data_IF_976974290228
#
_entry.id   IF_976974290228
#
_cell.length_a   1.000
_cell.length_b   1.000
_cell.length_c   1.000
_cell.angle_alpha   90.00
_cell.angle_beta   90.00
_cell.angle_gamma   90.00
#
_symmetry.space_group_name_H-M   'P 1'
#
loop_
_entity.id
_entity.type
_entity.pdbx_description
1 polymer ?
#
# COMPACT_ATOMS: atom_id res chain seq x y z
N UNK A 1 2.40 26.83 3.56
CA UNK A 1 1.90 25.64 2.46
C UNK A 1 0.69 24.89 2.89
N UNK A 2 -0.48 25.25 2.49
CA UNK A 2 -1.67 24.29 3.03
C UNK A 2 -1.11 22.88 2.66
N UNK A 3 -1.53 21.80 3.39
CA UNK A 3 -0.57 20.47 3.42
C UNK A 3 -1.37 19.97 2.57
N UNK A 4 -1.18 19.39 1.32
CA UNK A 4 -1.84 18.53 0.47
C UNK A 4 -2.81 17.36 0.48
N UNK A 5 -3.77 17.29 -0.18
CA UNK A 5 -4.96 16.89 0.41
C UNK A 5 -5.51 16.42 -0.70
N UNK A 6 -6.34 14.48 -0.55
CA UNK A 6 -6.86 14.49 -1.77
C UNK A 6 -8.41 13.78 -1.04
N UNK A 7 -9.53 13.82 -1.71
CA UNK A 7 -10.90 13.37 -1.73
C UNK A 7 -10.82 12.16 -3.30
N UNK A 8 -11.65 11.08 -2.34
CA UNK A 8 -11.88 10.24 -3.27
C UNK A 8 -13.61 10.02 -3.73
N UNK A 9 -13.83 9.88 -4.70
CA UNK A 9 -15.43 9.21 -5.32
C UNK A 9 -15.15 8.21 -6.10
N UNK A 10 -15.39 6.76 -5.37
CA UNK A 10 -16.43 5.97 -6.16
C UNK A 10 -17.22 5.80 -6.79
N UNK A 11 -17.43 5.69 -7.52
CA UNK A 11 -18.75 5.59 -8.42
C UNK A 11 -19.14 4.14 -9.29
N UNK A 12 -20.34 3.57 -8.87
CA UNK A 12 -20.61 2.61 -8.90
C UNK A 12 -22.03 2.20 -8.02
N UNK A 13 -22.89 1.60 -9.03
CA UNK A 13 -24.10 1.07 -8.06
C UNK A 13 -23.62 0.01 -7.28
N UNK A 14 -22.57 -0.77 -8.29
CA UNK A 14 -22.10 -2.10 -8.01
C UNK A 14 -21.46 -2.47 -7.02
N UNK A 15 -20.80 -1.37 -6.17
CA UNK A 15 -20.29 -0.81 -5.45
C UNK A 15 -21.11 -1.07 -4.13
N UNK A 16 -21.80 -0.34 -4.30
CA UNK A 16 -23.10 0.25 -3.04
C UNK A 16 -24.24 -1.23 -2.61
N UNK A 17 -24.33 -1.86 -3.84
CA UNK A 17 -24.86 -3.52 -3.95
C UNK A 17 -24.26 -4.33 -2.90
N UNK A 18 -22.70 -4.00 -2.98
CA UNK A 18 -21.67 -4.89 -2.44
C UNK A 18 -21.98 -6.51 -3.32
N UNK A 19 -21.95 -6.00 -5.30
CA UNK A 19 -21.94 -7.20 -6.09
C UNK A 19 -20.22 -7.02 -6.46
N UNK A 20 -19.91 -5.77 -6.89
CA UNK A 20 -18.38 -5.86 -6.64
C UNK A 20 -17.41 -5.36 -5.23
N UNK A 21 -16.45 -5.71 -4.59
CA UNK A 21 -15.42 -5.31 -4.00
C UNK A 21 -15.14 -4.02 -3.96
N UNK A 22 -15.34 -2.79 -3.27
CA UNK A 22 -13.92 -1.93 -3.90
C UNK A 22 -12.69 -1.88 -3.10
N UNK A 23 -12.13 -2.23 -4.37
CA UNK A 23 -10.54 -2.26 -4.37
C UNK A 23 -9.56 -1.16 -4.99
N UNK A 24 -10.17 -0.01 -5.49
CA UNK A 24 -9.94 0.99 -5.75
C UNK A 24 -9.17 2.03 -4.81
N UNK A 25 -10.36 2.08 -3.86
CA UNK A 25 -10.39 2.91 -2.89
C UNK A 25 -8.47 2.50 -1.91
N UNK A 26 -8.75 1.16 -1.78
CA UNK A 26 -7.60 0.33 -0.71
C UNK A 26 -6.57 0.99 -1.81
N UNK A 27 -6.41 0.68 -2.59
CA UNK A 27 -4.57 1.04 -3.67
C UNK A 27 -4.74 2.24 -3.66
N UNK A 28 -5.69 3.01 -3.91
CA UNK A 28 -5.35 4.64 -3.93
C UNK A 28 -4.97 4.75 -2.32
N UNK A 29 -5.17 4.63 -1.59
CA UNK A 29 -5.44 4.97 0.00
C UNK A 29 -3.29 4.96 0.12
N UNK A 30 -3.24 3.40 -0.15
CA UNK A 30 -1.23 3.09 -0.08
C UNK A 30 -0.75 3.96 -1.21
N UNK A 31 -1.17 4.12 -2.45
CA UNK A 31 -0.16 5.05 -2.71
C UNK A 31 -0.02 6.58 -2.15
N UNK A 32 -1.63 7.21 -2.21
CA UNK A 32 -0.96 8.52 -1.51
C UNK A 32 -0.62 8.57 -0.05
N UNK A 33 -0.60 7.54 0.36
CA UNK A 33 0.00 7.08 1.77
C UNK A 33 1.52 7.19 1.72
N UNK A 34 1.95 6.74 0.78
CA UNK A 34 3.40 6.64 0.41
C UNK A 34 3.76 7.90 -0.09
N UNK A 35 3.19 8.88 -0.82
CA UNK A 35 3.50 9.86 -0.55
C UNK A 35 4.10 10.99 0.34
N UNK A 36 2.99 10.30 1.55
CA UNK A 36 2.56 11.48 2.53
C UNK A 36 1.35 12.52 2.89
N UNK A 37 0.43 12.03 1.54
CA UNK A 37 -0.52 12.89 1.12
C UNK A 37 -1.27 12.29 1.79
N UNK A 38 -2.66 12.92 2.70
CA UNK A 38 -3.61 13.18 3.19
C UNK A 38 -5.03 12.51 2.35
N UNK A 39 -5.50 11.48 2.54
CA UNK A 39 -6.56 11.38 2.09
C UNK A 39 -8.05 11.83 3.10
N UNK A 40 -8.66 12.94 2.39
CA UNK A 40 -9.74 13.40 3.93
C UNK A 40 -10.76 12.73 3.80
N UNK A 41 -11.28 12.10 2.40
CA UNK A 41 -12.51 11.76 2.75
C UNK A 41 -12.24 10.56 1.44
N UNK A 42 -13.28 9.64 1.67
CA UNK A 42 -13.31 8.49 0.91
C UNK A 42 -15.04 8.38 0.59
N UNK A 43 -15.80 8.66 -0.79
CA UNK A 43 -17.73 8.57 -0.56
C UNK A 43 -17.24 7.40 -1.47
N UNK A 44 -18.30 6.46 -1.66
CA UNK A 44 -18.93 5.68 -3.00
C UNK A 44 -20.54 6.63 -3.03
N UNK A 45 -20.88 6.76 -4.51
CA UNK A 45 -21.77 7.10 -4.99
C UNK A 45 -22.96 6.51 -6.03
N UNK A 46 -24.12 7.08 -6.31
CA UNK A 46 -24.35 6.05 -7.93
C UNK A 46 -24.06 6.24 -8.97
N UNK A 47 -23.86 6.06 -10.07
CA UNK A 47 -23.88 6.34 -11.28
C UNK A 47 -24.97 7.02 -11.71
N UNK A 48 -25.51 8.51 -11.26
CA UNK A 48 -26.51 9.40 -11.26
C UNK A 48 -25.39 10.86 -11.21
N UNK A 49 -25.79 11.23 -12.15
CA UNK A 49 -25.28 12.58 -12.33
C UNK A 49 -25.21 13.68 -11.11
N UNK A 50 -26.85 13.83 -10.80
CA UNK A 50 -26.71 14.81 -9.45
C UNK A 50 -26.02 14.38 -8.80
N UNK A 51 -25.98 12.82 -8.00
CA UNK A 51 -24.93 12.46 -7.12
C UNK A 51 -23.50 12.38 -6.99
N UNK A 52 -22.81 12.18 -8.17
CA UNK A 52 -21.96 12.83 -8.27
C UNK A 52 -21.18 14.19 -8.30
N UNK A 53 -22.52 15.01 -8.77
CA UNK A 53 -22.09 16.39 -8.83
C UNK A 53 -22.45 17.26 -7.52
N UNK A 54 -23.01 16.41 -6.56
CA UNK A 54 -23.27 16.87 -5.25
C UNK A 54 -21.94 16.66 -4.43
N UNK A 55 -21.21 15.31 -4.62
CA UNK A 55 -20.08 14.90 -4.44
C UNK A 55 -18.87 16.01 -4.32
N UNK A 56 -18.84 15.75 -5.54
CA UNK A 56 -17.51 16.53 -6.24
C UNK A 56 -17.99 18.09 -5.88
N UNK A 57 -18.91 18.89 -5.59
CA UNK A 57 -19.29 20.17 -4.95
C UNK A 57 -19.07 20.67 -3.32
N UNK A 58 -19.50 19.42 -2.56
CA UNK A 58 -18.96 19.28 -1.40
C UNK A 58 -17.22 19.33 -0.95
N UNK A 59 -16.22 18.60 -2.08
CA UNK A 59 -15.41 18.64 -1.89
C UNK A 59 -14.63 19.11 -2.80
N UNK A 60 -14.61 19.88 -3.34
CA UNK A 60 -13.96 21.08 -4.50
C UNK A 60 -13.38 21.89 -4.11
N UNK A 61 -13.87 22.49 -2.87
CA UNK A 61 -13.26 23.48 -2.21
C UNK A 61 -12.42 22.78 -0.76
N UNK A 62 -12.31 21.58 -0.53
CA UNK A 62 -12.05 21.23 0.59
C UNK A 62 -10.92 20.57 0.88
N UNK A 63 -10.45 20.10 -0.65
CA UNK A 63 -9.11 19.49 -0.83
C UNK A 63 -8.58 19.81 -2.29
N UNK A 64 -6.90 19.96 -1.80
CA UNK A 64 -6.55 19.86 -3.31
C UNK A 64 -6.44 19.46 -4.57
N UNK A 65 -6.92 17.99 -4.50
CA UNK A 65 -7.31 16.98 -5.90
C UNK A 65 -8.23 16.53 -4.88
N UNK A 66 -9.48 16.21 -5.84
CA UNK A 66 -10.35 14.91 -6.19
C UNK A 66 -9.70 13.97 -6.92
N UNK A 67 -10.26 12.93 -6.91
CA UNK A 67 -9.71 11.69 -7.72
C UNK A 67 -11.32 11.00 -8.03
N UNK A 68 -11.76 10.80 -9.09
CA UNK A 68 -13.17 9.72 -8.89
C UNK A 68 -12.27 8.45 -10.06
N UNK A 69 -13.33 7.23 -9.49
CA UNK A 69 -13.02 6.22 -10.31
C UNK A 69 -14.60 6.11 -10.56
N UNK A 70 -14.69 5.09 -12.17
CA UNK A 70 -15.58 4.45 -12.04
C UNK A 70 -16.52 5.70 -13.27
N UNK A 71 -17.24 4.71 -14.16
CA UNK A 71 -18.39 5.89 -14.54
C UNK A 71 -17.78 6.29 -15.80
N UNK A 72 -17.04 6.11 -16.46
CA UNK A 72 -16.31 6.56 -17.68
C UNK A 72 -16.25 5.82 -18.79
N UNK A 73 -17.06 4.62 -18.76
CA UNK A 73 -17.15 3.82 -20.34
C UNK A 73 -18.29 4.60 -20.86
N UNK A 74 -18.60 3.54 -22.18
CA UNK A 74 -19.94 4.49 -23.22
C UNK A 74 -21.63 4.09 -23.11
N UNK A 75 -21.49 3.18 -21.81
CA UNK A 75 -22.91 3.11 -21.62
C UNK A 75 -23.06 3.99 -20.70
N UNK A 76 -25.09 3.34 -20.94
CA UNK A 76 -25.50 4.47 -20.37
C UNK A 76 -25.85 4.95 -18.65
N UNK A 77 -25.05 4.27 -17.87
CA UNK A 77 -24.53 4.24 -16.93
C UNK A 77 -23.55 4.93 -16.34
N UNK A 78 -23.05 5.10 -17.40
CA UNK A 78 -21.69 5.98 -17.85
C UNK A 78 -21.56 7.25 -17.33
N UNK A 79 -21.66 8.24 -16.78
CA UNK A 79 -21.94 9.41 -15.91
C UNK A 79 -21.12 10.47 -15.89
N UNK A 80 -20.27 10.07 -15.49
CA UNK A 80 -19.06 10.85 -14.23
C UNK A 80 -18.89 12.30 -15.15
N UNK A 81 -18.81 11.94 -16.44
CA UNK A 81 -18.31 13.32 -17.07
C UNK A 81 -19.30 14.33 -17.01
N UNK A 82 -20.65 13.77 -17.27
CA UNK A 82 -21.70 14.77 -16.70
C UNK A 82 -22.07 15.21 -15.71
N UNK A 83 -21.66 14.46 -14.65
CA UNK A 83 -21.76 14.38 -13.17
C UNK A 83 -20.72 15.62 -12.74
N UNK A 84 -19.71 15.54 -13.54
CA UNK A 84 -17.98 16.62 -13.72
C UNK A 84 -19.17 17.83 -14.27
N UNK A 85 -19.05 18.27 -15.47
CA UNK A 85 -19.91 18.77 -15.90
C UNK A 85 -20.84 19.98 -15.37
N UNK A 86 -21.79 19.30 -14.56
CA UNK A 86 -23.04 19.73 -13.51
C UNK A 86 -22.31 20.22 -12.02
N UNK A 87 -21.16 19.39 -11.73
CA UNK A 87 -20.70 20.16 -10.64
C UNK A 87 -20.08 21.21 -10.78
N UNK A 88 -19.26 21.56 -11.97
CA UNK A 88 -18.66 23.52 -12.20
C UNK A 88 -19.50 23.85 -13.36
N UNK A 89 -20.64 23.53 -13.42
CA UNK A 89 -21.74 24.24 -14.50
C UNK A 89 -20.92 25.18 -15.24
N UNK A 90 -20.77 23.56 -16.22
CA UNK A 90 -20.14 23.98 -17.55
C UNK A 90 -20.58 23.13 -18.76
N UNK A 91 -20.65 23.18 -20.09
CA UNK A 91 -21.38 22.05 -20.94
C UNK A 91 -20.65 21.22 -21.27
N UNK A 92 -20.99 19.61 -21.72
CA UNK A 92 -20.01 18.83 -22.33
C UNK A 92 -19.57 19.40 -23.77
N UNK A 93 -18.46 18.98 -24.54
CA UNK A 93 -17.92 19.12 -25.71
C UNK A 93 -17.58 17.74 -26.55
N UNK A 94 -18.18 17.27 -27.98
CA UNK A 94 -17.57 16.22 -28.24
C UNK A 94 -15.54 16.75 -28.47
N UNK A 95 -14.77 16.12 -27.97
CA UNK A 95 -13.89 16.63 -27.83
C UNK A 95 -12.98 15.60 -29.19
N UNK A 96 -12.25 16.64 -29.61
CA UNK A 96 -11.90 15.80 -31.17
C UNK A 96 -10.37 14.99 -31.02
N UNK A 97 -9.83 15.47 -30.17
CA UNK A 97 -8.63 14.68 -29.72
C UNK A 97 -9.06 13.29 -28.92
N UNK A 98 -10.37 13.19 -28.44
CA UNK A 98 -10.56 11.96 -27.81
C UNK A 98 -11.32 11.13 -28.49
N UNK A 99 -11.78 11.98 -29.54
CA UNK A 99 -12.65 11.31 -30.76
C UNK A 99 -11.98 10.20 -31.61
N UNK A 100 -10.39 11.32 -32.06
CA UNK A 100 -9.71 10.67 -33.10
C UNK A 100 -8.77 9.47 -32.31
N UNK A 101 -8.47 9.65 -30.98
CA UNK A 101 -7.92 8.61 -29.80
C UNK A 101 -8.98 6.95 -30.48
N UNK A 102 -10.41 7.38 -29.97
CA UNK A 102 -11.71 6.14 -30.29
C UNK A 102 -11.31 5.27 -31.19
N UNK A 103 -11.99 6.41 -32.32
CA UNK A 103 -11.69 5.97 -33.47
C UNK A 103 -10.52 4.83 -33.87
N UNK A 104 -9.25 4.88 -33.48
CA UNK A 104 -8.36 4.31 -33.50
C UNK A 104 -8.61 2.73 -32.77
N UNK A 105 -9.76 2.84 -32.09
CA UNK A 105 -9.60 1.60 -31.16
C UNK A 105 -11.36 0.99 -31.63
N UNK A 106 -12.00 1.82 -32.10
CA UNK A 106 -13.55 1.40 -32.42
C UNK A 106 -13.72 1.26 -33.35
N UNK A 107 -12.96 1.10 -34.54
CA UNK A 107 -13.17 1.40 -36.08
C UNK A 107 -13.54 2.54 -36.49
N UNK A 108 -13.68 3.28 -37.74
CA UNK A 108 -14.38 3.91 -38.97
C UNK A 108 -15.30 4.51 -37.92
N UNK A 109 -15.54 5.07 -37.05
CA UNK A 109 -16.63 5.85 -36.49
C UNK A 109 -17.03 7.39 -37.31
N UNK A 110 -18.28 7.88 -38.20
CA UNK A 110 -17.99 8.66 -38.58
C UNK A 110 -19.50 9.65 -38.37
N UNK A 111 -19.63 10.86 -37.78
CA UNK A 111 -21.01 11.49 -38.09
C UNK A 111 -21.32 11.89 -36.23
N UNK A 112 -22.43 11.90 -35.40
CA UNK A 112 -22.42 12.71 -34.45
C UNK A 112 -22.52 11.58 -33.33
N UNK A 113 -23.10 11.64 -31.84
CA UNK A 113 -23.13 10.94 -30.66
C UNK A 113 -24.21 10.26 -31.32
N UNK A 114 -25.68 10.74 -31.68
CA UNK A 114 -26.92 10.33 -32.07
C UNK A 114 -26.83 8.64 -32.59
N UNK A 115 -25.46 9.16 -33.97
CA UNK A 115 -25.35 8.01 -35.10
C UNK A 115 -24.30 6.85 -34.07
N UNK A 116 -23.46 7.53 -33.39
CA UNK A 116 -22.48 6.26 -32.76
C UNK A 116 -22.27 6.66 -31.17
N UNK A 117 -23.17 5.67 -30.11
CA UNK A 117 -23.13 5.81 -29.10
C UNK A 117 -21.77 5.94 -28.47
N UNK A 118 -20.75 5.03 -29.34
CA UNK A 118 -19.36 4.96 -28.75
C UNK A 118 -18.84 5.96 -28.31
N UNK A 119 -19.40 7.26 -29.39
CA UNK A 119 -18.48 8.74 -29.08
C UNK A 119 -18.86 9.42 -27.77
N UNK A 120 -19.75 9.03 -27.48
CA UNK A 120 -20.27 9.55 -25.59
C UNK A 120 -18.87 9.34 -24.99
N UNK A 121 -18.12 8.61 -24.76
CA UNK A 121 -16.42 8.32 -24.10
C UNK A 121 -15.93 9.86 -24.61
N UNK A 122 -16.16 10.22 -25.27
CA UNK A 122 -15.48 11.79 -26.19
C UNK A 122 -16.23 12.99 -25.88
N UNK A 123 -17.48 12.79 -25.17
CA UNK A 123 -18.15 13.92 -24.70
C UNK A 123 -18.08 14.24 -23.24
N UNK A 124 -16.60 15.02 -22.85
CA UNK A 124 -16.33 15.03 -22.25
C UNK A 124 -16.37 16.98 -21.57
N UNK A 125 -16.68 17.49 -20.44
CA UNK A 125 -16.31 18.73 -20.22
C UNK A 125 -15.91 19.48 -20.63
N UNK A 126 -16.21 20.91 -20.81
CA UNK A 126 -15.60 22.04 -21.37
C UNK A 126 -14.56 22.67 -20.93
N UNK A 127 -12.95 22.85 -21.26
CA UNK A 127 -12.03 23.25 -20.25
C UNK A 127 -11.04 22.33 -19.72
N UNK A 128 -11.71 20.67 -20.16
CA UNK A 128 -10.73 19.67 -19.63
C UNK A 128 -9.61 19.56 -20.62
N UNK A 129 -8.67 19.39 -19.28
CA UNK A 129 -7.17 18.84 -19.81
C UNK A 129 -7.34 17.10 -20.39
N UNK A 130 -6.29 16.91 -21.19
CA UNK A 130 -6.52 14.91 -21.38
C UNK A 130 -4.95 14.94 -21.48
N UNK A 131 -5.16 14.09 -20.79
CA UNK A 131 -3.90 13.30 -20.83
C UNK A 131 -3.40 12.25 -21.42
N UNK A 132 -2.65 11.48 -22.17
CA UNK A 132 -2.33 10.27 -22.82
C UNK A 132 -1.52 9.61 -21.86
N UNK A 133 -2.35 8.51 -21.32
CA UNK A 133 -1.07 7.78 -20.65
C UNK A 133 -0.39 6.21 -21.31
N UNK A 134 0.93 6.30 -20.92
CA UNK A 134 1.39 5.08 -21.91
C UNK A 134 0.57 3.88 -20.85
N UNK A 135 0.27 2.78 -21.84
CA UNK A 135 -0.16 1.38 -21.39
C UNK A 135 0.20 0.42 -21.64
N UNK A 136 1.72 0.53 -21.55
CA UNK A 136 2.68 -0.67 -22.21
C UNK A 136 2.53 -1.70 -22.99
N UNK A 137 3.12 -2.58 -22.56
CA UNK A 137 3.14 -3.67 -23.91
C UNK A 137 2.31 -4.89 -23.41
N UNK A 138 1.74 -5.07 -22.73
CA UNK A 138 0.83 -6.18 -21.38
C UNK A 138 -0.37 -6.42 -21.65
N UNK A 139 -0.43 -7.28 -22.09
CA UNK A 139 -2.03 -7.84 -22.17
C UNK A 139 -2.99 -7.42 -20.83
N UNK A 140 -4.19 -7.00 -21.33
CA UNK A 140 -4.51 -6.54 -21.85
C UNK A 140 -4.51 -5.40 -23.00
N UNK A 141 -4.18 -4.41 -22.52
CA UNK A 141 -3.46 -3.12 -22.90
C UNK A 141 -2.59 -2.82 -23.93
N UNK A 142 -1.81 -4.20 -24.40
CA UNK A 142 -0.92 -4.39 -25.74
C UNK A 142 -1.41 -3.11 -26.78
N UNK A 143 -2.76 -3.59 -27.03
CA UNK A 143 -3.43 -3.06 -28.44
C UNK A 143 -3.84 -1.72 -28.28
N UNK A 144 -3.70 -1.09 -27.09
CA UNK A 144 -4.07 0.14 -26.78
C UNK A 144 -2.49 1.33 -27.00
N UNK A 145 -3.15 2.37 -27.64
CA UNK A 145 -1.95 3.25 -27.88
C UNK A 145 -1.77 4.33 -26.87
N UNK A 146 -2.07 3.76 -25.45
CA UNK A 146 -1.91 4.72 -24.47
C UNK A 146 -3.66 4.84 -23.82
N UNK A 147 -3.71 5.61 -22.61
CA UNK A 147 -5.25 5.54 -22.18
C UNK A 147 -5.69 6.77 -22.00
N UNK A 148 -6.75 7.59 -22.49
CA UNK A 148 -6.72 9.25 -21.81
C UNK A 148 -7.13 9.67 -20.77
N UNK A 149 -6.77 10.08 -20.13
CA UNK A 149 -7.26 10.65 -18.58
C UNK A 149 -7.62 12.04 -18.79
N UNK A 150 -8.95 12.70 -18.00
CA UNK A 150 -9.34 13.52 -18.14
C UNK A 150 -9.02 14.38 -17.10
N UNK A 151 -8.78 15.59 -16.81
CA UNK A 151 -8.90 16.35 -15.76
C UNK A 151 -9.36 17.51 -15.83
N UNK A 152 -10.12 17.75 -15.02
CA UNK A 152 -11.23 19.30 -15.04
C UNK A 152 -10.76 19.96 -13.57
N UNK A 153 -10.40 21.09 -13.88
CA UNK A 153 -9.73 21.86 -12.66
C UNK A 153 -9.20 21.21 -11.60
N UNK A 154 -9.69 20.68 -10.12
CA UNK A 154 -8.92 19.87 -9.62
C UNK A 154 -9.61 18.22 -9.74
N UNK A 155 -10.29 18.11 -10.59
CA UNK A 155 -10.70 16.75 -10.45
C UNK A 155 -9.85 15.84 -11.54
N UNK A 156 -9.50 14.75 -11.28
CA UNK A 156 -8.50 13.99 -12.12
C UNK A 156 -9.63 12.65 -11.88
N UNK A 157 -10.01 12.21 -13.04
CA UNK A 157 -10.89 11.04 -13.64
C UNK A 157 -10.42 10.14 -14.54
N UNK A 158 -10.36 8.59 -12.92
CA UNK A 158 -9.76 7.78 -13.35
C UNK A 158 -11.10 6.73 -13.81
N UNK A 159 -10.85 5.49 -14.95
CA UNK A 159 -11.19 4.27 -15.26
C UNK A 159 -12.28 3.59 -13.57
N UNK A 160 -13.02 2.94 -14.06
CA UNK A 160 -13.71 1.88 -12.77
C UNK A 160 -12.33 0.92 -12.06
N UNK A 161 -12.33 -0.06 -14.24
CA UNK A 161 -11.51 -1.07 -13.78
C UNK A 161 -9.94 -1.11 -12.79
N UNK A 162 -10.19 -1.90 -12.45
CA UNK A 162 -9.09 -1.56 -10.82
C UNK A 162 -7.81 -2.17 -12.00
N UNK A 163 -7.03 -2.80 -12.49
CA UNK A 163 -5.78 -2.85 -13.39
C UNK A 163 -5.77 -1.55 -14.05
N UNK A 164 -6.84 -1.37 -14.84
CA UNK A 164 -6.50 0.02 -15.71
C UNK A 164 -6.29 1.45 -14.79
N UNK A 165 -7.22 1.48 -13.77
CA UNK A 165 -7.04 2.81 -12.92
C UNK A 165 -5.51 2.73 -12.31
N UNK A 166 -5.43 1.65 -11.28
CA UNK A 166 -3.51 1.12 -11.28
C UNK A 166 -2.90 1.45 -12.44
N UNK A 167 -2.84 1.44 -13.57
CA UNK A 167 -2.01 1.45 -14.28
C UNK A 167 -2.03 3.59 -15.03
N UNK A 168 -3.25 3.84 -14.92
CA UNK A 168 -3.25 5.21 -14.87
C UNK A 168 -3.07 6.08 -13.96
N UNK A 169 -3.32 5.81 -12.23
CA UNK A 169 -2.72 6.62 -11.59
C UNK A 169 -1.15 6.32 -11.72
N UNK A 170 -0.38 5.35 -11.90
CA UNK A 170 1.21 4.94 -11.68
C UNK A 170 1.66 7.00 -12.35
N UNK A 171 1.08 6.98 -13.76
CA UNK A 171 1.45 8.16 -14.64
C UNK A 171 0.73 9.75 -13.87
N UNK A 172 -0.16 9.21 -13.63
CA UNK A 172 -1.17 10.67 -12.83
C UNK A 172 0.18 11.14 -11.26
N UNK A 173 0.25 9.72 -10.83
CA UNK A 173 1.10 10.24 -9.58
C UNK A 173 2.60 10.77 -10.05
N UNK A 174 3.12 10.69 -11.27
CA UNK A 174 4.30 11.67 -11.63
C UNK A 174 3.68 12.68 -12.19
N UNK A 175 2.86 12.76 -12.47
CA UNK A 175 2.76 14.24 -13.06
C UNK A 175 2.03 15.47 -12.15
N UNK A 176 1.05 15.14 -11.50
CA UNK A 176 0.57 15.77 -10.63
C UNK A 176 1.00 15.49 -8.96
N UNK A 177 2.17 14.38 -8.79
CA UNK A 177 2.31 14.35 -7.43
C UNK A 177 3.45 14.32 -6.87
N UNK A 178 4.28 14.45 -8.07
CA UNK A 178 5.93 14.10 -8.15
C UNK A 178 6.84 14.96 -6.77
N UNK A 179 6.46 16.32 -6.66
CA UNK A 179 7.11 17.35 -5.85
C UNK A 179 6.37 16.58 -4.48
N UNK A 180 5.68 15.80 -4.26
CA UNK A 180 5.30 15.66 -2.71
C UNK A 180 5.60 14.29 -2.25
N UNK A 181 7.29 13.77 -2.37
CA UNK A 181 8.06 13.03 -2.02
C UNK A 181 8.76 13.43 -0.91
N UNK A 182 7.82 13.44 0.17
CA UNK A 182 8.04 13.54 1.44
C UNK A 182 8.27 12.25 1.83
N UNK A 183 9.51 11.32 2.53
CA UNK A 183 9.92 10.49 3.24
C UNK A 183 8.72 10.33 4.22
N UNK A 184 7.93 9.90 4.38
CA UNK A 184 7.24 9.42 5.54
C UNK A 184 7.95 8.58 5.99
N UNK A 185 8.24 8.45 7.65
CA UNK A 185 8.90 8.10 8.49
C UNK A 185 8.09 7.54 9.43
N UNK A 186 8.11 5.95 9.15
CA UNK A 186 7.02 4.82 9.88
C UNK A 186 8.21 4.29 11.09
N UNK A 187 7.45 4.13 12.34
CA UNK A 187 7.77 3.42 13.32
C UNK A 187 6.73 2.65 13.50
N UNK A 188 6.90 1.00 13.69
CA UNK A 188 6.14 -0.11 14.01
C UNK A 188 6.70 -0.55 15.54
N UNK A 189 5.86 -0.71 16.61
CA UNK A 189 6.03 -1.18 17.55
C UNK A 189 4.50 -2.18 18.05
N UNK A 190 5.61 -3.43 18.31
CA UNK A 190 4.79 -4.81 18.58
C UNK A 190 4.36 -4.63 20.15
N UNK A 191 3.62 -4.90 20.84
CA UNK A 191 3.17 -5.41 22.09
C UNK A 191 2.75 -6.86 22.72
N UNK A 192 3.50 -7.47 23.43
CA UNK A 192 2.70 -8.78 24.30
C UNK A 192 1.53 -8.11 25.05
N UNK A 193 1.22 -7.01 25.50
CA UNK A 193 0.27 -6.28 26.40
C UNK A 193 -1.25 -5.97 25.45
N UNK A 194 -2.49 -5.92 25.74
CA UNK A 194 -3.95 -5.50 25.67
C UNK A 194 -3.32 -3.82 25.69
N UNK A 195 -4.37 -3.18 25.16
CA UNK A 195 -4.36 -1.79 24.37
C UNK A 195 -4.60 -0.84 25.94
N UNK A 196 -5.43 -1.84 26.35
CA UNK A 196 -5.64 -0.97 28.05
C UNK A 196 -4.41 -0.97 28.52
N UNK A 197 -3.37 -1.44 28.90
CA UNK A 197 -2.20 -1.77 29.50
C UNK A 197 -1.47 -0.45 28.94
N UNK A 198 -1.16 -0.13 28.10
CA UNK A 198 -0.59 0.99 26.98
C UNK A 198 -1.10 2.67 27.06
N UNK A 199 -2.50 2.32 27.30
CA UNK A 199 -3.32 3.32 26.47
C UNK A 199 -2.78 5.04 27.48
N UNK A 200 -2.63 4.53 29.21
CA UNK A 200 -2.35 5.96 29.47
C UNK A 200 -0.96 6.30 29.16
N UNK A 201 0.35 5.77 28.62
CA UNK A 201 1.41 6.06 27.76
C UNK A 201 1.18 6.18 27.03
N UNK A 202 0.45 5.71 25.88
CA UNK A 202 0.02 6.01 24.27
C UNK A 202 -0.72 8.21 25.01
N UNK A 203 -1.63 8.19 25.45
CA UNK A 203 -2.54 8.85 25.29
C UNK A 203 -1.03 10.01 25.71
N UNK A 204 0.02 9.86 26.81
CA UNK A 204 0.64 11.12 27.33
C UNK A 204 1.41 11.19 25.88
N UNK A 205 2.00 10.16 25.18
CA UNK A 205 2.81 10.20 24.29
C UNK A 205 2.07 10.75 22.89
N UNK A 206 0.63 10.73 22.74
CA UNK A 206 0.19 11.98 21.46
C UNK A 206 -0.19 13.53 22.07
N UNK A 207 -0.15 13.31 23.59
CA UNK A 207 -0.40 14.78 23.98
C UNK A 207 0.74 15.49 23.42
N UNK A 208 2.25 15.02 23.79
CA UNK A 208 2.96 15.70 23.71
C UNK A 208 3.81 15.62 22.02
N UNK A 209 3.31 15.22 21.11
CA UNK A 209 4.07 15.07 19.83
C UNK A 209 2.58 15.10 19.13
N UNK A 210 1.61 15.24 19.21
CA UNK A 210 0.21 15.15 18.60
C UNK A 210 0.27 16.36 17.40
N UNK A 211 1.42 17.27 17.36
CA UNK A 211 1.84 18.25 16.54
C UNK A 211 2.57 17.96 15.41
N UNK A 212 3.33 16.71 15.66
CA UNK A 212 4.46 16.34 14.56
C UNK A 212 4.24 14.85 14.39
N UNK A 213 3.78 13.40 15.51
CA UNK A 213 3.74 12.65 15.15
C UNK A 213 2.29 12.43 14.86
N UNK A 214 2.22 11.15 14.25
CA UNK A 214 0.57 11.03 14.10
C UNK A 214 0.77 9.17 14.35
N UNK A 215 -0.24 8.73 15.36
CA UNK A 215 -0.27 7.42 15.97
C UNK A 215 -1.32 6.71 15.82
N UNK A 216 -1.27 5.64 15.30
CA UNK A 216 -2.09 4.54 14.82
C UNK A 216 -2.07 3.31 16.29
N UNK A 217 -3.43 2.43 16.73
CA UNK A 217 -3.13 1.69 17.43
C UNK A 217 -4.21 0.40 16.82
N UNK A 218 -3.57 -0.55 16.86
CA UNK A 218 -4.19 -1.60 16.25
C UNK A 218 -4.30 -2.94 17.38
N UNK A 219 -5.48 -3.37 17.97
CA UNK A 219 -5.81 -4.73 18.64
C UNK A 219 -5.39 -6.09 17.83
N UNK A 220 -4.98 -6.97 18.01
CA UNK A 220 -5.11 -8.00 17.42
C UNK A 220 -5.49 -9.09 18.21
N UNK A 221 -6.53 -9.67 18.03
CA UNK A 221 -7.05 -10.76 18.49
C UNK A 221 -6.47 -12.08 18.22
N UNK A 222 -5.81 -12.51 17.08
CA UNK A 222 -5.46 -13.71 16.19
C UNK A 222 -3.80 -14.12 16.83
N UNK A 223 -3.44 -12.60 16.81
CA UNK A 223 -2.02 -12.98 17.03
C UNK A 223 -1.09 -13.70 18.19
N UNK A 224 -0.71 -14.80 17.78
CA UNK A 224 0.29 -15.16 19.20
C UNK A 224 1.90 -14.82 19.81
N UNK A 225 1.85 -13.48 18.90
CA UNK A 225 3.71 -13.02 19.24
C UNK A 225 3.27 -12.01 19.68
N UNK A 226 2.09 -11.09 19.46
CA UNK A 226 1.73 -9.98 20.30
C UNK A 226 0.27 -9.66 19.77
N UNK A 227 -0.47 -8.92 21.35
CA UNK A 227 -1.55 -8.52 21.74
C UNK A 227 -2.38 -6.85 20.65
N UNK A 228 -1.66 -5.84 20.40
CA UNK A 228 -1.05 -4.46 20.13
C UNK A 228 -0.32 -4.34 19.29
N UNK A 229 -0.39 -4.20 18.33
CA UNK A 229 0.40 -2.89 17.02
C UNK A 229 0.22 -1.28 17.33
N UNK A 230 1.30 -0.83 17.78
CA UNK A 230 0.99 0.48 17.44
C UNK A 230 1.62 1.09 16.36
N UNK A 231 1.72 2.22 15.50
CA UNK A 231 2.57 2.84 14.36
C UNK A 231 2.57 4.19 14.92
N UNK A 232 4.03 4.90 14.57
CA UNK A 232 4.22 6.15 14.64
C UNK A 232 4.54 6.89 13.02
N UNK A 233 4.19 8.02 12.93
CA UNK A 233 4.38 8.52 11.22
C UNK A 233 4.48 9.80 11.60
N UNK A 234 5.81 10.38 10.43
CA UNK A 234 5.97 11.72 10.80
C UNK A 234 6.77 12.48 9.58
N UNK A 235 6.64 13.32 8.94
CA UNK A 235 7.63 13.79 8.11
C UNK A 235 8.92 13.90 8.09
N UNK A 236 9.30 13.81 10.36
CA UNK A 236 10.47 14.28 10.83
C UNK A 236 11.21 12.61 11.54
N UNK A 237 12.05 12.02 10.85
CA UNK A 237 12.70 10.83 11.42
C UNK A 237 12.79 11.08 12.81
N UNK A 238 13.42 12.00 12.96
CA UNK A 238 13.73 12.73 14.85
C UNK A 238 12.34 12.87 15.85
N UNK A 239 11.52 13.05 14.97
CA UNK A 239 10.27 13.33 15.81
C UNK A 239 9.74 11.93 16.20
N UNK A 240 9.77 11.27 15.41
CA UNK A 240 9.24 9.48 15.36
C UNK A 240 10.51 8.88 15.97
N UNK A 241 11.87 9.24 16.23
CA UNK A 241 12.14 8.33 17.45
C UNK A 241 12.49 9.06 18.55
N UNK A 242 12.20 10.41 18.98
CA UNK A 242 11.66 10.93 20.08
C UNK A 242 10.53 10.66 20.68
N UNK A 243 9.25 10.19 19.74
CA UNK A 243 8.46 9.65 20.27
C UNK A 243 8.27 7.98 21.24
N UNK A 244 9.12 7.46 19.73
CA UNK A 244 9.39 5.71 20.00
C UNK A 244 10.21 5.93 21.65
N UNK A 245 10.70 6.53 22.02
CA UNK A 245 11.72 6.56 22.50
C UNK A 245 10.72 7.06 23.78
N UNK A 246 10.57 7.55 23.82
CA UNK A 246 9.18 8.00 25.16
C UNK A 246 8.16 7.19 25.84
N UNK A 247 7.64 6.69 24.34
CA UNK A 247 6.84 5.23 24.34
C UNK A 247 7.14 4.06 25.69
N UNK A 248 8.75 3.90 25.06
CA UNK A 248 9.62 2.57 25.21
C UNK A 248 9.86 2.91 26.96
N UNK A 249 10.22 4.57 27.37
CA UNK A 249 10.74 4.72 28.69
C UNK A 249 9.17 4.93 29.25
N UNK A 250 7.99 4.97 29.16
CA UNK A 250 6.90 5.77 29.85
C UNK A 250 6.40 3.88 30.00
N UNK A 251 6.72 2.80 29.67
CA UNK A 251 6.17 1.64 29.09
C UNK A 251 6.78 0.75 30.69
N UNK A 252 5.76 -0.40 31.36
CA UNK A 252 6.51 -1.19 32.35
C UNK A 252 7.44 -2.47 30.95
N UNK A 253 8.50 -2.94 31.94
CA UNK A 253 9.41 -3.93 31.29
C UNK A 253 8.69 -4.94 30.51
N UNK A 254 9.65 -5.31 29.23
CA UNK A 254 8.54 -6.42 28.89
C UNK A 254 7.54 -6.07 27.90
N UNK A 255 6.52 -5.12 28.21
CA UNK A 255 5.27 -4.98 27.08
C UNK A 255 5.56 -4.82 25.69
N UNK A 256 6.64 -4.79 25.17
CA UNK A 256 7.19 -4.13 23.87
C UNK A 256 7.70 -5.56 23.62
N UNK A 257 7.59 -6.04 22.63
CA UNK A 257 7.86 -7.26 21.47
C UNK A 257 8.55 -6.69 20.39
N UNK A 258 10.25 -5.96 20.82
CA UNK A 258 10.61 -5.99 19.21
C UNK A 258 10.67 -6.81 18.51
N UNK A 259 10.76 -7.01 17.18
CA UNK A 259 10.72 -8.35 15.96
C UNK A 259 11.89 -9.25 16.66
N UNK A 260 12.01 -10.16 16.66
CA UNK A 260 12.30 -11.24 17.59
C UNK A 260 13.70 -11.42 17.52
N UNK A 261 14.33 -10.91 15.84
CA UNK A 261 15.75 -10.93 15.84
C UNK A 261 16.87 -10.27 16.53
N UNK A 262 15.90 -9.04 16.91
CA UNK A 262 16.90 -7.85 17.32
C UNK A 262 17.67 -8.67 18.74
N UNK A 263 16.84 -9.47 19.63
CA UNK A 263 17.96 -10.02 20.67
C UNK A 263 18.30 -11.87 20.26
N UNK A 264 17.57 -12.34 19.07
CA UNK A 264 18.08 -13.44 18.81
C UNK A 264 19.45 -13.77 18.68
N UNK A 265 20.15 -13.10 18.69
CA UNK A 265 21.70 -13.13 18.85
C UNK A 265 21.98 -13.49 20.43
N UNK A 266 21.22 -12.81 21.44
CA UNK A 266 21.85 -13.16 22.73
C UNK A 266 20.72 -14.47 23.29
N UNK A 267 19.91 -14.35 22.82
CA UNK A 267 18.96 -15.71 22.99
C UNK A 267 19.07 -17.20 22.37
N UNK A 268 19.82 -17.16 21.62
CA UNK A 268 20.22 -18.40 21.23
C UNK A 268 21.84 -18.72 21.40
N UNK A 269 22.44 -17.90 21.78
CA UNK A 269 23.68 -18.21 22.17
C UNK A 269 23.55 -18.48 24.46
N UNK A 270 22.47 -18.05 24.66
CA UNK A 270 22.08 -18.46 26.19
C UNK A 270 21.35 -19.17 25.94
N UNK A 271 20.41 -19.96 25.26
CA UNK A 271 19.75 -20.95 25.07
C UNK A 271 20.86 -22.02 25.15
N UNK A 272 21.98 -22.13 24.35
CA UNK A 272 22.98 -22.77 23.98
C UNK A 272 23.49 -23.33 25.00
N UNK A 273 23.80 -21.84 26.25
CA UNK A 273 25.13 -22.16 27.14
C UNK A 273 23.84 -22.81 28.66
N UNK A 274 23.11 -22.20 28.77
CA UNK A 274 22.11 -22.42 29.75
C UNK A 274 20.68 -23.17 29.94
N UNK A 275 20.28 -23.82 29.07
CA UNK A 275 19.25 -24.68 28.82
C UNK A 275 19.45 -26.26 29.91
N UNK A 276 18.80 -26.84 30.32
CA UNK A 276 19.01 -27.92 31.05
C UNK A 276 18.85 -29.33 30.32
N UNK A 277 18.85 -29.01 29.09
CA UNK A 277 18.25 -30.30 28.00
C UNK A 277 19.82 -30.33 27.55
N UNK A 278 20.90 -31.25 28.12
CA UNK A 278 22.07 -31.47 27.34
C UNK A 278 22.07 -31.81 25.92
N UNK A 279 21.29 -32.73 25.48
CA UNK A 279 21.32 -33.17 24.22
C UNK A 279 20.79 -31.90 23.04
N UNK A 280 19.85 -31.42 23.91
CA UNK A 280 19.41 -30.04 23.10
C UNK A 280 20.62 -29.11 22.86
N UNK A 281 21.62 -28.93 24.10
CA UNK A 281 22.74 -27.39 23.81
C UNK A 281 23.47 -28.40 23.21
N UNK A 282 23.79 -29.84 23.38
CA UNK A 282 25.28 -29.86 22.60
C UNK A 282 24.43 -29.89 20.50
N UNK A 283 23.46 -30.40 20.06
CA UNK A 283 23.01 -30.36 18.96
C UNK A 283 23.04 -28.50 18.41
N UNK A 284 22.53 -27.50 19.34
CA UNK A 284 22.73 -26.43 19.03
C UNK A 284 23.64 -25.65 18.77
N UNK A 285 24.63 -25.70 19.42
CA UNK A 285 26.29 -25.65 20.08
C UNK A 285 26.66 -26.47 18.54
N UNK A 286 27.02 -27.45 17.97
CA UNK A 286 27.33 -28.05 17.25
C UNK A 286 26.83 -26.58 15.77
N UNK A 287 25.42 -26.79 15.52
CA UNK A 287 24.67 -26.10 14.35
C UNK A 287 25.24 -24.51 14.45
N UNK A 288 25.58 -24.38 15.68
CA UNK A 288 25.99 -22.34 15.40
C UNK A 288 27.71 -23.05 15.27
N UNK A 289 28.66 -23.56 15.63
CA UNK A 289 29.69 -23.65 14.97
C UNK A 289 29.51 -23.78 13.40
N UNK A 290 28.93 -24.87 13.10
CA UNK A 290 28.76 -25.25 11.33
C UNK A 290 28.41 -23.72 10.70
N UNK A 291 27.79 -22.92 11.13
CA UNK A 291 27.17 -21.90 10.80
C UNK A 291 28.35 -20.72 10.92
N UNK A 292 29.09 -20.70 11.86
CA UNK A 292 29.77 -19.83 12.09
C UNK A 292 30.87 -20.12 11.20
N UNK A 293 31.74 -21.48 10.83
CA UNK A 293 32.92 -21.54 9.86
C UNK A 293 32.01 -21.35 8.45
N UNK A 294 30.29 -21.47 7.86
CA UNK A 294 30.45 -21.08 6.93
C UNK A 294 30.66 -19.79 6.45
N UNK A 295 30.27 -18.81 7.56
CA UNK A 295 30.47 -17.17 7.51
C UNK A 295 31.82 -16.81 7.58
N UNK A 296 32.86 -18.03 7.46
CA UNK A 296 34.30 -17.40 7.78
C UNK A 296 34.98 -17.79 6.88
N UNK A 297 34.13 -19.45 5.99
CA UNK A 297 34.86 -19.61 4.90
C UNK A 297 34.53 -18.89 3.52
N UNK A 298 33.01 -18.16 3.53
CA UNK A 298 32.49 -17.75 2.36
C UNK A 298 31.94 -16.39 2.41
N UNK A 299 31.66 -15.49 1.64
CA UNK A 299 31.22 -14.03 1.37
C UNK A 299 29.71 -14.45 2.12
N UNK A 300 28.77 -13.76 2.88
CA UNK A 300 27.72 -13.51 3.16
C UNK A 300 27.05 -13.59 1.80
N UNK A 301 27.18 -12.85 0.55
CA UNK A 301 26.28 -12.87 -0.37
C UNK A 301 25.98 -14.10 -1.18
N UNK A 302 27.37 -15.02 -0.85
CA UNK A 302 27.39 -16.16 -1.61
C UNK A 302 26.33 -17.50 -0.85
N UNK A 303 26.42 -17.01 0.41
CA UNK A 303 25.67 -18.01 1.21
C UNK A 303 23.58 -18.16 0.99
N UNK A 304 23.01 -19.07 0.70
CA UNK A 304 21.68 -18.97 0.74
C UNK A 304 21.09 -20.10 1.83
N UNK A 305 20.23 -20.05 2.26
CA UNK A 305 18.92 -20.84 3.08
C UNK A 305 17.69 -20.79 2.36
N UNK A 306 17.86 -22.40 2.49
CA UNK A 306 17.02 -23.42 1.95
C UNK A 306 15.80 -23.05 2.92
N UNK A 307 14.42 -22.37 2.66
CA UNK A 307 13.39 -21.93 3.25
C UNK A 307 12.33 -22.32 2.83
N UNK A 308 11.27 -23.58 3.23
CA UNK A 308 9.97 -23.92 2.87
C UNK A 308 9.03 -23.55 3.90
N UNK A 309 9.27 -22.83 5.33
CA UNK A 309 8.26 -22.38 6.02
C UNK A 309 8.27 -23.32 7.38
N UNK A 310 8.91 -24.39 7.01
CA UNK A 310 8.88 -25.61 8.05
C UNK A 310 9.57 -25.19 9.57
N UNK A 311 9.15 -26.30 10.43
CA UNK A 311 9.90 -25.70 11.71
C UNK A 311 11.47 -25.25 11.51
N UNK A 312 12.07 -26.71 10.76
CA UNK A 312 13.52 -26.76 10.94
C UNK A 312 14.17 -25.31 10.64
N UNK A 313 13.47 -25.13 9.07
CA UNK A 313 14.17 -23.96 8.30
C UNK A 313 13.74 -22.50 9.32
N UNK A 314 12.91 -22.51 10.29
CA UNK A 314 12.83 -21.47 11.25
C UNK A 314 13.79 -21.65 12.06
N UNK A 315 14.16 -22.01 12.68
CA UNK A 315 14.72 -22.24 14.01
C UNK A 315 16.24 -22.11 13.15
N UNK A 316 16.60 -22.60 11.85
CA UNK A 316 17.83 -22.25 11.34
C UNK A 316 18.11 -20.44 11.13
N UNK A 317 16.89 -20.18 10.40
CA UNK A 317 16.52 -18.63 10.07
C UNK A 317 17.13 -18.06 11.57
N UNK A 318 17.13 -18.32 13.12
CA UNK A 318 17.23 -17.99 14.23
C UNK A 318 18.95 -18.22 14.83
N UNK A 319 19.36 -19.66 14.25
CA UNK A 319 20.74 -19.16 14.21
C UNK A 319 21.45 -18.62 13.50
N UNK A 320 21.18 -18.57 12.18
CA UNK A 320 22.17 -17.54 11.48
C UNK A 320 21.86 -16.12 11.62
N UNK A 321 20.59 -16.03 11.71
CA UNK A 321 20.26 -14.42 12.60
C UNK A 321 21.26 -14.11 13.61
N UNK A 322 20.96 -15.04 14.72
CA UNK A 322 22.28 -15.07 16.14
C UNK A 322 23.75 -14.81 15.41
N UNK A 323 24.45 -15.93 14.67
CA UNK A 323 26.03 -15.73 14.44
C UNK A 323 26.12 -14.69 13.42
N UNK A 324 24.74 -14.45 12.56
CA UNK A 324 25.17 -12.98 11.76
C UNK A 324 25.59 -11.86 12.68
N UNK A 325 24.66 -11.70 13.39
CA UNK A 325 24.46 -10.05 14.51
C UNK A 325 25.66 -10.36 15.41
N UNK A 326 26.25 -11.31 16.15
CA UNK A 326 27.54 -11.66 16.88
C UNK A 326 28.64 -11.34 15.62
N UNK A 327 28.58 -11.67 14.58
CA UNK A 327 30.15 -11.75 13.66
C UNK A 327 29.61 -9.71 13.02
N UNK A 328 28.83 -9.24 12.56
CA UNK A 328 28.40 -8.04 12.09
C UNK A 328 28.10 -7.16 12.87
N UNK A 329 27.13 -7.18 13.50
CA UNK A 329 26.27 -5.93 14.09
C UNK A 329 25.56 -5.48 13.64
N UNK A 330 24.66 -6.20 12.93
CA UNK A 330 23.88 -5.56 11.72
C UNK A 330 22.57 -7.05 11.37
N UNK A 331 21.34 -6.24 11.39
CA UNK A 331 20.69 -7.49 10.92
C UNK A 331 20.44 -7.83 9.84
N UNK A 332 20.04 -9.51 9.92
CA UNK A 332 20.87 -10.44 8.64
C UNK A 332 20.25 -9.81 7.05
N UNK A 333 21.05 -9.96 6.32
CA UNK A 333 20.48 -9.63 5.06
C UNK A 333 21.07 -11.46 3.93
N UNK A 334 19.97 -12.32 4.39
CA UNK A 334 20.04 -13.76 3.86
C UNK A 334 19.63 -13.89 2.92
N UNK A 335 19.68 -14.70 1.94
CA UNK A 335 19.08 -14.82 0.47
C UNK A 335 18.77 -16.50 0.89
N UNK A 336 17.20 -16.54 0.50
CA UNK A 336 16.21 -17.41 1.00
C UNK A 336 16.16 -18.04 -0.49
N UNK A 337 16.62 -19.86 -0.54
CA UNK A 337 15.77 -20.14 -1.77
C UNK A 337 15.07 -21.11 -1.65
N UNK A 338 14.35 -21.05 -2.29
CA UNK A 338 12.87 -21.91 -2.00
C UNK A 338 13.09 -23.05 -3.23
N UNK A 339 13.41 -24.47 -3.21
CA UNK A 339 13.39 -25.23 -4.02
C UNK A 339 11.60 -26.38 -4.21
N UNK A 340 11.11 -25.68 -5.08
CA UNK A 340 9.60 -26.46 -5.75
C UNK A 340 9.76 -28.11 -5.82
N UNK A 341 8.55 -28.66 -4.63
CA UNK A 341 8.76 -29.65 -5.27
C UNK A 341 8.01 -29.91 -7.05
N UNK A 342 8.26 -31.16 -7.46
CA UNK A 342 6.70 -31.74 -8.00
C UNK A 342 5.58 -31.41 -8.01
N UNK A 343 4.82 -31.54 -6.79
CA UNK A 343 3.95 -31.57 -6.45
C UNK A 343 3.51 -31.07 -5.12
N UNK A 344 3.53 -29.51 -4.89
CA UNK A 344 3.44 -29.02 -3.72
C UNK A 344 2.06 -28.87 -3.42
N UNK A 345 1.67 -28.81 -1.81
CA UNK A 345 0.58 -28.30 -1.25
C UNK A 345 0.61 -26.73 -1.31
N UNK A 346 -0.57 -26.68 -2.38
CA UNK A 346 -1.20 -25.26 -2.94
C UNK A 346 -0.60 -24.53 -1.51
N UNK A 347 -1.32 -24.89 -0.35
CA UNK A 347 -1.36 -23.86 0.80
C UNK A 347 0.45 -23.16 1.18
N UNK A 348 0.84 -24.02 1.00
CA UNK A 348 2.65 -24.14 1.06
C UNK A 348 3.25 -23.11 0.31
N UNK A 349 2.79 -22.91 -1.24
CA UNK A 349 3.34 -22.46 -2.31
C UNK A 349 2.16 -20.71 -1.90
N UNK A 350 1.11 -20.65 -1.09
CA UNK A 350 0.24 -19.58 -0.91
C UNK A 350 1.57 -18.52 0.35
N UNK A 351 1.85 -20.26 1.18
CA UNK A 351 2.93 -19.18 2.32
C UNK A 351 3.69 -18.71 1.91
N UNK A 352 4.61 -19.31 1.09
CA UNK A 352 5.54 -18.98 0.77
C UNK A 352 5.80 -17.64 -0.31
N UNK A 353 4.55 -17.60 -1.14
CA UNK A 353 4.64 -15.93 -1.72
C UNK A 353 4.02 -15.04 -0.74
N UNK A 354 3.36 -15.33 0.31
CA UNK A 354 2.90 -14.20 1.13
C UNK A 354 3.93 -13.89 1.97
N UNK A 355 4.90 -14.61 2.50
CA UNK A 355 6.25 -14.76 3.46
C UNK A 355 7.30 -13.86 2.90
N UNK A 356 7.33 -13.83 1.32
CA UNK A 356 8.23 -13.11 0.07
C UNK A 356 7.64 -11.53 -0.04
N UNK A 357 6.23 -11.46 0.27
CA UNK A 357 6.22 -9.83 0.70
C UNK A 357 6.36 -9.72 1.87
N UNK A 358 5.97 -9.87 3.10
CA UNK A 358 6.21 -9.70 4.51
C UNK A 358 7.63 -9.51 4.50
#
# INVERSE_FOLDING_TARGET
>A
MTDLSVGIIIIGDEILNGQVSDTNSGFLCKEFYSLGIKIGRISVVQDSVTDIANEIRAMKGNYSYIITTGGVGPTHDDVTYEGVAKAFNTDLVLNSQMVDYYKSYCGNVTGNIDKNPQLRIANIPVGSEIVIIPTGSEEPFKSWNGYPIVKVANVIILPGIPELMKLCFKEVKKLYFNDCLSELHNRKLFFNCNEILILSALNKAVDVFKESVVFGSYPVLSSKFYQTRVTLESKDEMEVRKAEQFLRSSLPENCIVDPVLATAGLDVYDLASNTNDSQFATVLKSSIKVIEEAFTSHKPDSLFINFNGGKDCTALLHVVAAVWMKKFNTLPKIRAVHFKSNDPFPELQEFIVTTIKR
#
